data_IF_687465403302
#
_entry.id   IF_687465403302
#
_cell.length_a   1.000
_cell.length_b   1.000
_cell.length_c   1.000
_cell.angle_alpha   90.00
_cell.angle_beta   90.00
_cell.angle_gamma   90.00
#
_symmetry.space_group_name_H-M   'P 1'
#
loop_
_entity.id
_entity.type
_entity.pdbx_description
1 polymer ?
#
# COMPACT_ATOMS: atom_id res chain seq x y z
N UNK A 1 18.26 -0.85 -18.45
CA UNK A 1 19.45 -0.92 -18.83
C UNK A 1 19.95 -2.93 -17.74
N UNK A 2 20.62 -2.93 -17.67
CA UNK A 2 20.65 -4.18 -17.06
C UNK A 2 20.58 -4.31 -15.42
N UNK A 3 20.79 -3.33 -15.04
CA UNK A 3 20.68 -2.82 -13.21
C UNK A 3 18.84 -2.87 -13.16
N UNK A 4 18.53 -2.17 -14.26
CA UNK A 4 17.25 -2.21 -13.78
C UNK A 4 16.29 -3.43 -14.02
N UNK A 5 16.97 -4.50 -14.56
CA UNK A 5 16.42 -5.77 -14.53
C UNK A 5 16.69 -6.10 -13.48
N UNK A 6 18.03 -6.48 -13.29
CA UNK A 6 18.24 -6.97 -11.77
C UNK A 6 17.24 -6.71 -10.95
N UNK A 7 17.05 -4.85 -10.49
CA UNK A 7 16.39 -4.63 -9.92
C UNK A 7 14.85 -5.12 -9.42
N UNK A 8 14.22 -4.96 -11.28
CA UNK A 8 12.95 -5.56 -10.95
C UNK A 8 12.63 -7.03 -10.40
N UNK A 9 13.74 -7.57 -11.31
CA UNK A 9 13.88 -8.97 -10.46
C UNK A 9 13.84 -9.57 -9.13
N UNK A 10 14.72 -8.39 -8.45
CA UNK A 10 14.46 -8.64 -6.83
C UNK A 10 13.87 -8.34 -6.54
N UNK A 11 12.62 -7.21 -6.70
CA UNK A 11 11.86 -7.19 -6.16
C UNK A 11 10.99 -8.03 -6.44
N UNK A 12 10.62 -8.94 -7.61
CA UNK A 12 10.00 -9.77 -7.98
C UNK A 12 9.80 -10.91 -6.84
N UNK A 13 11.75 -11.32 -6.63
CA UNK A 13 11.90 -12.64 -5.97
C UNK A 13 11.50 -12.57 -4.78
N UNK A 14 11.45 -11.25 -3.72
CA UNK A 14 10.87 -10.95 -2.34
C UNK A 14 9.56 -11.12 -2.66
N UNK A 15 9.13 -10.19 -3.52
CA UNK A 15 7.13 -10.39 -2.87
C UNK A 15 6.63 -11.99 -3.53
N UNK A 16 7.53 -13.00 -4.28
CA UNK A 16 7.19 -14.37 -4.15
C UNK A 16 7.67 -14.79 -2.80
N UNK A 17 8.78 -14.80 -2.64
CA UNK A 17 9.46 -15.69 -1.42
C UNK A 17 8.63 -15.19 0.08
N UNK A 18 8.21 -13.65 -0.09
CA UNK A 18 7.87 -13.21 1.16
C UNK A 18 6.12 -14.15 1.20
N UNK A 19 4.95 -13.98 0.05
CA UNK A 19 4.09 -15.06 0.13
C UNK A 19 4.67 -16.41 0.27
N UNK A 20 5.21 -17.16 -0.33
CA UNK A 20 5.68 -18.58 -0.14
C UNK A 20 6.43 -19.23 1.70
N UNK A 21 7.11 -17.92 2.22
CA UNK A 21 7.35 -18.17 3.44
C UNK A 21 5.88 -17.98 4.55
N UNK A 22 5.11 -17.17 4.13
CA UNK A 22 3.95 -17.13 4.86
C UNK A 22 2.88 -18.05 4.63
N UNK A 23 2.98 -18.53 3.67
CA UNK A 23 1.81 -19.80 3.03
C UNK A 23 2.25 -21.14 3.61
N UNK A 24 3.55 -21.30 3.70
CA UNK A 24 4.41 -22.80 4.62
C UNK A 24 4.62 -22.33 6.15
N UNK A 25 4.31 -21.14 6.38
CA UNK A 25 4.60 -21.29 8.12
C UNK A 25 3.23 -20.69 8.76
N UNK A 26 1.99 -19.99 8.09
CA UNK A 26 1.07 -20.07 8.71
C UNK A 26 0.08 -20.86 8.27
N UNK A 27 0.14 -21.81 8.34
CA UNK A 27 -1.24 -22.98 7.28
C UNK A 27 -2.26 -22.28 8.02
N UNK A 28 -3.34 -22.47 7.45
CA UNK A 28 -4.48 -22.49 7.57
C UNK A 28 -4.52 -20.60 8.02
N UNK A 29 -4.39 -19.78 7.97
CA UNK A 29 -4.57 -18.50 8.49
C UNK A 29 -4.47 -17.86 7.25
N UNK A 30 -5.36 -16.77 7.56
CA UNK A 30 -6.38 -16.18 6.39
C UNK A 30 -5.18 -15.25 5.89
N UNK A 31 -4.50 -15.31 4.70
CA UNK A 31 -3.59 -14.25 4.46
C UNK A 31 -3.28 -12.90 3.00
N UNK A 32 -4.83 -13.43 2.34
CA UNK A 32 -4.84 -12.59 1.09
C UNK A 32 -3.53 -12.38 0.36
N UNK A 33 -3.36 -13.44 0.19
CA UNK A 33 -1.92 -13.70 -0.83
C UNK A 33 -2.17 -12.68 -2.44
N UNK A 34 -1.27 -12.00 -2.62
CA UNK A 34 -0.58 -11.53 -3.45
C UNK A 34 -0.17 -12.63 -4.45
N UNK A 35 -0.23 -14.18 -4.33
CA UNK A 35 0.35 -15.05 -5.14
C UNK A 35 -0.76 -14.51 -6.71
N UNK A 36 0.31 -14.72 -7.37
CA UNK A 36 0.03 -14.22 -9.24
C UNK A 36 -0.14 -12.67 -9.37
N UNK A 37 0.21 -12.17 -8.90
CA UNK A 37 0.17 -10.43 -8.90
C UNK A 37 1.11 -9.88 -8.27
N UNK A 38 2.26 -10.58 -7.94
CA UNK A 38 4.05 -10.04 -7.48
C UNK A 38 4.05 -8.62 -8.17
N UNK A 39 4.09 -8.81 -9.33
CA UNK A 39 4.11 -7.52 -10.16
C UNK A 39 3.60 -6.15 -9.69
N UNK A 40 2.79 -6.38 -8.67
CA UNK A 40 2.78 -5.08 -8.10
C UNK A 40 3.38 -4.48 -7.11
N UNK A 41 4.23 -5.82 -6.56
CA UNK A 41 5.31 -5.15 -6.28
C UNK A 41 6.37 -3.91 -7.04
N UNK A 42 7.22 -4.63 -7.94
CA UNK A 42 7.91 -3.49 -8.69
C UNK A 42 7.28 -2.37 -9.55
N UNK A 43 6.22 -2.54 -9.76
CA UNK A 43 5.36 -1.46 -10.34
C UNK A 43 5.21 -0.57 -9.41
N UNK A 44 4.71 -0.58 -7.73
CA UNK A 44 4.97 0.31 -7.25
C UNK A 44 6.16 0.98 -6.86
N UNK A 45 7.30 -0.10 -6.53
CA UNK A 45 8.58 0.50 -6.62
C UNK A 45 8.86 2.04 -7.72
N UNK A 46 8.84 1.25 -8.94
CA UNK A 46 9.05 2.05 -10.47
C UNK A 46 8.10 3.24 -10.55
N UNK A 47 6.86 3.08 -9.75
CA UNK A 47 5.96 4.05 -9.48
C UNK A 47 6.47 5.46 -8.83
N UNK A 48 7.00 4.85 -7.53
CA UNK A 48 7.94 5.86 -6.66
C UNK A 48 8.76 6.21 -7.19
N UNK A 49 9.81 5.39 -7.85
CA UNK A 49 11.42 6.37 -8.51
C UNK A 49 10.95 7.08 -9.40
N UNK A 50 9.59 6.87 -10.38
CA UNK A 50 9.45 7.55 -11.60
C UNK A 50 9.29 9.22 -11.11
N UNK A 51 8.02 8.73 -10.09
CA UNK A 51 7.14 10.53 -9.16
C UNK A 51 7.92 11.14 -8.92
N UNK A 52 9.38 10.44 -7.87
CA UNK A 52 10.10 11.17 -8.02
C UNK A 52 10.94 12.02 -8.09
N UNK A 53 11.22 11.27 -9.59
CA UNK A 53 12.35 11.92 -10.39
C UNK A 53 11.43 13.38 -11.41
N UNK A 54 9.78 13.51 -11.19
CA UNK A 54 9.14 14.07 -11.55
C UNK A 54 8.58 15.37 -10.81
N UNK A 55 9.17 15.27 -9.41
CA UNK A 55 8.63 16.25 -8.48
C UNK A 55 7.60 15.56 -7.94
N UNK A 56 7.16 14.41 -7.23
CA UNK A 56 6.14 14.03 -6.24
C UNK A 56 7.22 13.64 -4.75
N UNK A 57 6.33 14.40 -3.99
CA UNK A 57 6.79 14.34 -2.60
C UNK A 57 6.34 13.73 -1.20
N UNK A 58 5.39 12.98 -2.04
CA UNK A 58 4.08 12.17 -1.02
C UNK A 58 3.57 11.08 -1.65
N UNK A 59 3.46 10.18 -1.97
CA UNK A 59 2.40 9.00 -2.26
C UNK A 59 1.10 8.37 -1.00
N UNK A 60 -0.29 8.80 -1.40
CA UNK A 60 -0.88 8.30 -0.38
C UNK A 60 -1.82 7.31 -0.77
N UNK A 61 -1.45 5.99 -0.85
CA UNK A 61 -2.07 4.43 -1.12
C UNK A 61 -3.48 4.10 -0.44
N UNK A 62 -4.09 3.87 -1.34
CA UNK A 62 -5.25 3.32 -0.90
C UNK A 62 -5.26 1.70 -1.42
N UNK A 63 -5.85 0.65 -0.82
CA UNK A 63 -6.10 -0.55 -1.42
C UNK A 63 -6.45 -1.51 -0.75
N UNK A 64 -7.15 -2.65 -1.07
CA UNK A 64 -7.76 -3.74 -0.58
C UNK A 64 -7.07 -4.55 0.36
N UNK A 65 -7.51 -5.64 0.68
CA UNK A 65 -6.96 -6.02 1.87
C UNK A 65 -5.44 -7.30 0.72
N UNK A 66 -5.13 -7.93 -0.30
CA UNK A 66 -4.94 -8.13 -1.08
C UNK A 66 -3.57 -7.97 -1.59
N UNK A 67 -2.97 -8.64 -1.13
CA UNK A 67 -0.97 -7.76 -1.17
C UNK A 67 -0.87 -7.35 -0.23
N UNK A 68 -1.59 -6.87 0.63
CA UNK A 68 -1.50 -5.63 1.80
C UNK A 68 -0.24 -5.89 2.55
N UNK A 69 -0.33 -7.39 3.08
CA UNK A 69 1.03 -7.83 3.75
C UNK A 69 2.14 -7.27 3.20
N UNK A 70 2.04 -7.96 1.78
CA UNK A 70 3.38 -7.22 1.13
C UNK A 70 3.69 -5.90 0.31
N UNK A 71 2.98 -5.47 0.13
CA UNK A 71 3.20 -3.96 0.40
C UNK A 71 3.73 -3.29 1.65
N UNK A 72 2.93 -3.64 2.69
CA UNK A 72 3.36 -3.32 4.23
C UNK A 72 5.02 -3.42 4.28
N UNK A 73 4.86 -4.86 4.05
CA UNK A 73 6.65 -4.88 4.38
C UNK A 73 8.00 -4.60 2.94
N UNK A 74 7.32 -4.70 1.58
CA UNK A 74 8.51 -4.18 0.84
C UNK A 74 8.46 -2.82 0.43
N UNK A 75 7.05 -2.23 0.22
CA UNK A 75 7.25 -0.78 0.07
C UNK A 75 7.05 0.07 1.44
N UNK A 76 6.56 -0.14 2.31
CA UNK A 76 6.41 0.57 3.34
C UNK A 76 8.00 0.20 4.65
N UNK A 77 8.63 -0.89 4.18
CA UNK A 77 9.53 -1.15 5.38
C UNK A 77 8.68 -1.69 6.72
N UNK A 78 7.72 -1.96 6.84
CA UNK A 78 7.14 -2.62 7.95
C UNK A 78 8.48 -3.55 8.21
N UNK A 79 8.42 -3.65 9.68
CA UNK A 79 9.25 -4.33 10.35
C UNK A 79 8.75 -6.11 10.30
N UNK A 80 9.63 -6.83 9.63
CA UNK A 80 9.12 -8.58 9.85
C UNK A 80 8.07 -8.94 11.05
N UNK A 81 9.12 -8.83 12.14
CA UNK A 81 8.64 -9.27 13.15
C UNK A 81 7.17 -8.32 13.67
N UNK A 82 7.19 -7.21 13.38
CA UNK A 82 5.76 -6.72 13.63
C UNK A 82 4.50 -6.80 12.58
N UNK A 83 4.96 -7.54 11.50
CA UNK A 83 4.01 -8.43 10.57
C UNK A 83 3.58 -10.04 11.19
N UNK A 84 4.35 -10.34 11.73
CA UNK A 84 4.64 -11.88 12.01
C UNK A 84 3.84 -11.99 13.30
N UNK A 85 4.21 -11.35 13.99
CA UNK A 85 3.34 -11.20 15.51
C UNK A 85 1.97 -10.84 15.83
N UNK A 86 1.51 -10.39 14.57
CA UNK A 86 0.02 -10.35 13.86
C UNK A 86 -0.27 -12.03 13.92
N UNK A 87 0.28 -12.45 13.44
CA UNK A 87 -0.09 -13.75 12.99
C UNK A 87 0.43 -14.89 14.04
N UNK A 88 0.87 -14.37 15.54
CA UNK A 88 1.32 -15.00 16.50
C UNK A 88 0.11 -14.58 17.61
N UNK A 89 -0.55 -13.50 17.27
CA UNK A 89 -1.74 -13.45 18.49
C UNK A 89 -0.43 -12.43 19.68
N UNK A 90 0.46 -12.65 19.44
CA UNK A 90 1.40 -11.65 20.39
C UNK A 90 1.46 -9.66 20.90
N UNK A 91 -0.11 -9.36 19.37
CA UNK A 91 -0.44 -8.01 19.86
C UNK A 91 -1.44 -7.66 20.89
N UNK A 92 -1.44 -7.97 21.96
CA UNK A 92 -1.60 -8.29 23.28
C UNK A 92 -0.83 -7.37 24.51
N UNK A 93 -0.35 -6.51 24.10
CA UNK A 93 0.46 -5.26 24.85
C UNK A 93 -0.21 -4.77 25.85
N UNK A 94 -1.21 -5.14 26.49
CA UNK A 94 -1.74 -4.95 27.70
C UNK A 94 -2.65 -4.08 27.34
N UNK A 95 -3.25 -2.84 26.41
CA UNK A 95 -3.23 -1.74 25.87
C UNK A 95 -4.48 -1.69 25.46
N UNK A 96 -5.50 -2.90 25.98
CA UNK A 96 -6.67 -3.29 25.82
C UNK A 96 -7.99 -2.75 24.68
N UNK A 97 -7.13 -2.09 23.48
CA UNK A 97 -7.77 -1.32 22.68
C UNK A 97 -7.86 -1.88 20.91
N UNK A 98 -6.58 -3.27 20.84
CA UNK A 98 -7.03 -3.69 19.68
C UNK A 98 -7.97 -5.03 19.77
N UNK A 99 -8.57 -5.58 20.69
CA UNK A 99 -9.55 -6.37 20.20
C UNK A 99 -10.70 -5.90 18.82
N UNK A 100 -10.20 -6.53 18.01
CA UNK A 100 -10.92 -6.42 17.04
C UNK A 100 -10.28 -6.12 15.52
N UNK A 101 -9.08 -4.80 15.28
CA UNK A 101 -8.78 -4.60 14.08
C UNK A 101 -7.61 -6.22 13.43
N UNK A 102 -8.19 -6.47 12.45
CA UNK A 102 -7.56 -7.23 11.81
C UNK A 102 -6.42 -6.78 10.78
N UNK A 103 -5.12 -7.63 11.21
CA UNK A 103 -4.21 -7.32 10.02
C UNK A 103 -3.79 -6.73 9.31
N UNK A 104 -4.93 -7.30 8.57
CA UNK A 104 -5.08 -6.36 6.80
C UNK A 104 -5.94 -5.09 6.72
N UNK A 105 -6.43 -4.43 8.18
CA UNK A 105 -6.80 -3.26 7.87
C UNK A 105 -5.76 -1.79 8.18
N UNK A 106 -4.72 -2.48 8.77
CA UNK A 106 -3.46 -1.33 9.33
C UNK A 106 -2.86 -0.48 8.52
N UNK A 107 -2.56 0.88 8.79
CA UNK A 107 -1.99 1.80 7.58
C UNK A 107 -0.65 1.90 8.53
N UNK A 108 0.44 2.31 7.65
CA UNK A 108 1.70 2.53 7.57
C UNK A 108 2.20 3.58 6.92
N UNK A 109 3.30 4.37 7.69
CA UNK A 109 3.66 5.38 6.59
C UNK A 109 5.36 4.79 6.56
N UNK A 110 6.05 5.19 6.03
CA UNK A 110 7.68 5.35 5.88
C UNK A 110 8.73 6.67 4.47
N UNK A 111 9.45 7.26 5.14
CA UNK A 111 9.95 8.25 4.35
C UNK A 111 11.19 7.01 3.40
N UNK A 112 10.51 7.30 2.19
CA UNK A 112 11.29 5.93 1.12
C UNK A 112 12.65 6.89 0.56
N UNK A 113 13.73 6.58 0.70
CA UNK A 113 14.53 7.49 -0.20
C UNK A 113 15.48 6.81 -1.72
N UNK A 114 14.83 7.34 -2.62
CA UNK A 114 14.81 6.87 -4.27
C UNK A 114 16.25 6.42 -4.20
N UNK A 115 16.50 5.88 -5.78
CA UNK A 115 18.72 5.64 -5.95
C UNK A 115 18.64 6.29 -6.13
N UNK A 116 18.17 7.94 -6.60
CA UNK A 116 18.62 9.22 -6.61
C UNK A 116 18.71 9.92 -5.45
N UNK A 117 18.70 9.49 -4.43
CA UNK A 117 18.59 10.36 -3.22
C UNK A 117 17.46 11.09 -2.73
N UNK A 118 16.35 11.46 -3.57
CA UNK A 118 15.00 11.77 -3.11
C UNK A 118 13.90 10.97 -1.90
N UNK A 119 13.90 11.85 -1.51
CA UNK A 119 12.49 11.35 0.04
C UNK A 119 11.52 11.71 -1.09
N UNK A 120 10.89 10.44 -0.71
CA UNK A 120 9.33 10.53 -0.70
C UNK A 120 8.38 10.07 0.27
N UNK A 121 7.65 10.70 0.67
CA UNK A 121 6.93 10.14 1.88
C UNK A 121 5.87 9.04 1.01
N UNK A 122 6.04 7.94 1.29
CA UNK A 122 4.61 6.86 1.27
C UNK A 122 4.09 6.63 2.44
N UNK A 123 2.65 6.60 2.18
CA UNK A 123 1.33 6.21 3.46
C UNK A 123 0.37 5.33 2.83
N UNK A 124 0.52 4.48 3.72
CA UNK A 124 -0.91 3.30 3.57
C UNK A 124 -1.37 3.28 4.63
N UNK A 125 -2.79 4.03 3.78
CA UNK A 125 -4.24 4.40 4.80
C UNK A 125 -4.50 3.07 5.09
N UNK A 126 -5.12 3.16 6.54
CA UNK A 126 -6.31 2.30 7.13
C UNK A 126 -7.54 2.06 6.24
N UNK A 127 -7.99 1.02 5.96
CA UNK A 127 -9.01 0.51 4.97
C UNK A 127 -10.05 -0.26 6.16
N UNK A 128 -11.39 -0.13 5.83
CA UNK A 128 -12.74 -1.10 6.34
C UNK A 128 -12.47 -2.47 5.52
N UNK A 129 -13.36 -3.15 6.40
CA UNK A 129 -13.63 -4.23 5.67
C UNK A 129 -14.57 -4.24 4.39
N UNK A 130 -15.36 -2.93 4.22
CA UNK A 130 -16.00 -2.78 3.06
C UNK A 130 -15.06 -1.94 2.08
N UNK A 131 -15.14 -3.12 1.01
CA UNK A 131 -14.28 -3.00 -0.36
C UNK A 131 -14.52 -1.38 -0.84
N UNK A 132 -13.23 -1.02 -1.27
CA UNK A 132 -13.60 0.13 -2.00
C UNK A 132 -13.77 1.50 -1.07
N UNK A 133 -14.54 1.36 0.08
CA UNK A 133 -14.56 2.86 0.49
C UNK A 133 -13.58 3.66 1.21
N UNK A 134 -12.37 2.91 1.18
CA UNK A 134 -11.11 4.03 1.19
C UNK A 134 -11.17 4.47 0.12
N UNK A 135 -11.50 4.45 -1.20
CA UNK A 135 -11.04 5.07 -2.37
C UNK A 135 -11.46 6.94 -2.08
N UNK A 136 -12.82 7.17 -1.88
CA UNK A 136 -13.10 8.90 -1.51
C UNK A 136 -12.33 9.08 -0.05
N UNK A 137 -11.91 8.12 0.92
CA UNK A 137 -11.10 8.99 1.70
C UNK A 137 -9.86 9.60 1.75
N UNK A 138 -9.14 8.23 0.41
CA UNK A 138 -7.88 8.22 -0.15
C UNK A 138 -7.81 10.11 -0.92
N UNK A 139 -8.74 10.45 -1.79
CA UNK A 139 -9.20 11.26 -2.38
C UNK A 139 -9.30 12.45 -1.83
N UNK A 140 -9.89 12.60 -0.43
CA UNK A 140 -10.10 13.51 0.83
C UNK A 140 -8.71 13.83 1.07
N UNK A 141 -7.79 12.79 1.77
CA UNK A 141 -6.93 13.13 2.43
C UNK A 141 -5.93 13.72 1.36
N UNK A 142 -5.56 13.36 0.30
CA UNK A 142 -4.58 14.26 -0.83
C UNK A 142 -5.09 15.12 -1.21
N UNK A 143 -6.73 15.78 -1.51
CA UNK A 143 -7.05 16.90 -1.30
C UNK A 143 -6.70 17.95 -0.53
N UNK A 144 -6.68 17.66 0.69
CA UNK A 144 -6.59 18.27 1.65
C UNK A 144 -4.65 18.83 1.89
N UNK A 145 -4.03 17.88 1.67
CA UNK A 145 -2.53 17.83 1.97
C UNK A 145 -2.08 18.71 0.74
N UNK A 146 -2.82 18.87 -0.36
CA UNK A 146 -2.44 19.57 -1.58
C UNK A 146 -3.00 20.69 -1.56
N UNK A 147 -3.75 20.98 -0.70
CA UNK A 147 -4.45 22.06 -0.34
C UNK A 147 -3.63 22.75 0.77
N UNK A 148 -2.80 22.25 1.70
CA UNK A 148 -2.06 22.52 2.50
C UNK A 148 -0.69 22.73 2.13
N UNK A 149 0.02 22.09 0.70
CA UNK A 149 1.15 22.23 0.33
C UNK A 149 1.17 23.65 -0.59
N UNK A 150 0.13 24.05 -1.09
CA UNK A 150 -0.01 25.60 -2.19
C UNK A 150 -0.01 24.00 -3.43
N UNK A 151 -0.22 22.91 -3.56
CA UNK A 151 -0.30 22.05 -4.66
C UNK A 151 -1.06 22.27 -5.54
N UNK A 152 -1.52 23.27 -6.13
CA UNK A 152 -2.88 23.37 -6.84
C UNK A 152 -3.02 23.12 -8.33
N UNK A 153 -1.57 22.40 -9.04
CA UNK A 153 -1.63 21.51 -9.97
C UNK A 153 -1.50 19.81 -9.48
N UNK A 154 -1.95 19.76 -8.64
CA UNK A 154 -1.77 18.30 -7.88
C UNK A 154 -0.62 17.53 -8.28
N UNK A 155 0.66 17.66 -8.43
CA UNK A 155 2.17 16.87 -8.93
C UNK A 155 2.95 16.39 -7.90
N UNK A 156 2.13 17.24 -6.79
CA UNK A 156 3.46 16.78 -5.08
C UNK A 156 2.91 15.71 -4.68
N UNK A 157 1.72 15.54 -4.35
CA UNK A 157 0.93 14.48 -3.40
C UNK A 157 0.23 13.79 -4.17
N UNK A 158 0.47 12.75 -4.74
CA UNK A 158 -0.13 11.53 -5.62
C UNK A 158 -1.38 10.55 -5.05
N UNK A 159 -2.57 10.43 -5.19
CA UNK A 159 -3.12 8.82 -4.67
C UNK A 159 -2.56 7.83 -5.37
N UNK A 160 -3.03 6.96 -4.89
CA UNK A 160 -2.83 5.81 -5.60
C UNK A 160 -4.14 4.42 -4.73
N UNK A 161 -4.68 4.10 -5.78
CA UNK A 161 -5.77 2.93 -5.44
C UNK A 161 -5.05 1.72 -6.21
N UNK A 162 -4.85 0.96 -5.38
CA UNK A 162 -5.11 -0.71 -5.80
C UNK A 162 -6.20 -1.31 -5.31
N UNK A 163 -7.37 -1.57 -6.47
CA UNK A 163 -8.44 -2.37 -6.54
C UNK A 163 -8.42 -3.83 -6.90
N UNK A 164 -9.26 -4.48 -6.24
CA UNK A 164 -9.48 -5.97 -6.82
C UNK A 164 -10.50 -5.90 -7.60
N UNK A 165 -10.12 -6.71 -8.95
CA UNK A 165 -11.09 -6.52 -9.64
C UNK A 165 -12.78 -6.70 -10.02
N UNK A 166 -13.32 -7.25 -9.03
CA UNK A 166 -14.44 -7.96 -8.92
C UNK A 166 -15.07 -6.66 -8.19
N UNK A 167 -14.61 -5.82 -7.21
CA UNK A 167 -14.77 -4.96 -6.15
C UNK A 167 -14.89 -3.66 -7.39
N UNK A 168 -13.96 -3.80 -7.99
CA UNK A 168 -14.03 -2.12 -8.81
C UNK A 168 -15.57 -2.46 -9.82
N UNK A 169 -15.66 -3.43 -10.48
CA UNK A 169 -17.13 -3.18 -10.76
C UNK A 169 -17.94 -3.69 -10.31
N UNK A 170 -18.03 -3.87 -9.39
CA UNK A 170 -19.89 -4.44 -8.56
C UNK A 170 -19.63 -2.86 -7.58
N UNK A 171 -18.82 -2.85 -6.56
CA UNK A 171 -19.25 -1.78 -6.08
C UNK A 171 -19.37 -0.41 -6.11
N UNK A 172 -20.40 0.33 -6.10
CA UNK A 172 -20.80 1.69 -6.32
C UNK A 172 -20.38 2.53 -6.05
N UNK A 173 -19.53 2.44 -5.05
CA UNK A 173 -18.73 3.77 -4.78
C UNK A 173 -17.36 3.98 -5.42
N UNK A 174 -17.15 3.21 -6.46
CA UNK A 174 -15.67 3.47 -7.30
C UNK A 174 -16.45 4.26 -8.08
N UNK A 175 -17.75 4.09 -8.94
CA UNK A 175 -18.07 5.28 -9.54
C UNK A 175 -18.82 6.76 -9.03
N UNK A 176 -18.79 6.34 -7.69
CA UNK A 176 -19.45 7.50 -7.12
C UNK A 176 -17.78 8.84 -6.84
N UNK A 177 -16.74 7.41 -6.30
CA UNK A 177 -15.38 8.72 -6.27
C UNK A 177 -14.94 9.04 -7.75
N UNK A 178 -15.17 8.16 -8.83
CA UNK A 178 -14.74 8.79 -9.79
C UNK A 178 -15.28 10.37 -10.15
N UNK A 179 -16.40 10.30 -9.55
CA UNK A 179 -17.70 11.75 -10.51
C UNK A 179 -16.37 12.65 -9.10
N UNK A 180 -15.98 12.92 -8.41
CA UNK A 180 -14.83 13.57 -7.45
C UNK A 180 -14.26 14.28 -8.57
N UNK A 181 -13.77 13.73 -9.96
CA UNK A 181 -12.89 13.97 -10.49
C UNK A 181 -13.21 15.61 -11.41
N UNK A 182 -14.48 15.77 -11.34
CA UNK A 182 -14.62 16.71 -12.11
C UNK A 182 -15.18 18.39 -11.11
N UNK A 183 -14.71 18.19 -9.60
CA UNK A 183 -15.07 19.01 -8.96
C UNK A 183 -13.46 19.60 -8.65
#
# INVERSE_FOLDING_TARGET
SEDEMRHLLSRLVEAEEFEQFLHTRYIGQKRFSLEGGESLIPLLDTLVESGASQGVDEVVIGMAHRGRLNVLAHMLHKPYEHILSEFEGAADDGRGDTEGDVKYHMGYSYDHVTEAGRKVHLSLSYNPSHLELVDPVIEGIVYAKQAYLRDDEGTRVVPVLVHGEAAFTGQGIVAETLNLSEL
#
